data_IF_725826817288
#
_entry.id   IF_725826817288
#
_cell.length_a   1.000
_cell.length_b   1.000
_cell.length_c   1.000
_cell.angle_alpha   90.00
_cell.angle_beta   90.00
_cell.angle_gamma   90.00
#
_symmetry.space_group_name_H-M   'P 1'
#
loop_
_entity.id
_entity.type
_entity.pdbx_description
1 polymer ?
#
# COMPACT_ATOMS: atom_id res chain seq x y z
N UNK A 1 -14.85 6.40 12.21
CA UNK A 1 -15.41 5.18 12.38
C UNK A 1 -14.69 5.05 14.15
N UNK A 2 -15.26 4.55 15.00
CA UNK A 2 -15.33 4.32 16.13
C UNK A 2 -13.71 3.73 16.70
N UNK A 3 -13.27 2.82 16.10
CA UNK A 3 -12.15 2.23 15.88
C UNK A 3 -11.14 3.33 15.54
N UNK A 4 -11.13 4.05 14.61
CA UNK A 4 -10.38 4.86 14.22
C UNK A 4 -9.85 6.13 15.57
N UNK A 5 -11.29 6.97 15.87
CA UNK A 5 -10.96 7.06 17.13
C UNK A 5 -10.18 6.53 18.45
N UNK A 6 -10.62 5.28 18.75
CA UNK A 6 -10.04 4.64 19.64
C UNK A 6 -8.57 4.09 19.11
N UNK A 7 -7.91 4.24 18.12
CA UNK A 7 -6.65 4.17 18.01
C UNK A 7 -5.57 5.69 17.88
N UNK A 8 -6.67 6.60 18.59
CA UNK A 8 -5.87 8.16 18.41
C UNK A 8 -5.70 8.52 16.73
N UNK A 9 -6.53 8.10 15.50
CA UNK A 9 -6.71 8.28 14.07
C UNK A 9 -7.29 9.29 13.82
N UNK A 10 -7.18 10.17 12.97
CA UNK A 10 -7.82 10.93 12.44
C UNK A 10 -8.33 11.44 11.08
N UNK A 11 -8.72 11.85 10.65
CA UNK A 11 -8.97 11.89 8.71
C UNK A 11 -7.40 12.42 8.36
N UNK A 12 -6.82 11.86 7.72
CA UNK A 12 -5.80 12.66 7.15
C UNK A 12 -4.47 12.11 7.60
N UNK A 13 -4.40 11.97 9.32
CA UNK A 13 -3.39 11.79 10.04
C UNK A 13 -2.47 10.54 10.02
N UNK A 14 -2.86 9.44 9.14
CA UNK A 14 -2.06 8.31 8.70
C UNK A 14 -2.06 7.41 7.66
N UNK A 15 -1.29 6.82 7.12
CA UNK A 15 -0.74 6.24 6.19
C UNK A 15 -1.54 4.32 6.10
N UNK A 16 -2.41 4.35 5.00
CA UNK A 16 -2.62 2.42 5.30
C UNK A 16 -1.39 1.81 4.27
N UNK A 17 -1.18 0.47 4.83
CA UNK A 17 -0.13 -0.61 4.29
C UNK A 17 -1.41 -1.61 4.13
N UNK A 18 -1.60 -2.03 2.71
CA UNK A 18 -2.20 -3.46 2.67
C UNK A 18 -1.33 -4.57 2.12
N UNK A 19 -1.44 -5.28 3.03
CA UNK A 19 -0.58 -6.38 2.88
C UNK A 19 -1.09 -7.52 1.80
N UNK A 20 -0.28 -8.20 0.63
CA UNK A 20 -0.64 -8.89 0.26
C UNK A 20 0.40 -10.40 0.79
N UNK A 21 -0.40 -11.44 1.24
CA UNK A 21 0.63 -12.40 1.22
C UNK A 21 -0.57 -13.81 1.01
N UNK A 22 -0.47 -14.21 -0.16
CA UNK A 22 -1.00 -15.54 -1.09
C UNK A 22 0.07 -16.74 -1.28
N UNK A 23 -0.41 -18.01 -0.82
CA UNK A 23 0.37 -18.97 -1.05
C UNK A 23 0.45 -19.30 -2.61
N UNK A 24 -0.54 -18.95 -3.12
CA UNK A 24 -0.34 -19.87 -4.94
C UNK A 24 0.24 -18.82 -5.44
N UNK A 25 0.67 -17.15 -4.89
CA UNK A 25 1.31 -16.02 -5.95
C UNK A 25 2.25 -15.75 -5.00
N UNK A 26 3.76 -16.78 -4.68
CA UNK A 26 4.29 -15.62 -3.34
C UNK A 26 5.16 -14.87 -3.84
N UNK A 27 5.01 -15.00 -5.32
CA UNK A 27 6.49 -14.06 -5.55
C UNK A 27 5.71 -12.64 -5.91
N UNK A 28 4.27 -12.42 -5.93
CA UNK A 28 3.60 -11.12 -6.04
C UNK A 28 2.98 -10.95 -4.64
N UNK A 29 3.89 -11.34 -3.33
CA UNK A 29 3.68 -10.83 -1.92
C UNK A 29 4.62 -9.75 -1.55
N UNK A 30 3.94 -9.17 -0.43
CA UNK A 30 4.32 -8.12 0.23
C UNK A 30 5.83 -8.15 0.64
N UNK A 31 7.18 -7.59 0.51
CA UNK A 31 7.91 -7.68 1.31
C UNK A 31 8.13 -7.13 2.32
N UNK A 32 7.75 -7.84 3.55
CA UNK A 32 7.78 -7.33 4.95
C UNK A 32 8.64 -6.28 5.11
N UNK A 33 10.29 -6.80 5.02
CA UNK A 33 11.35 -6.33 5.24
C UNK A 33 11.26 -4.77 4.65
N UNK A 34 11.15 -4.70 3.49
CA UNK A 34 11.34 -3.31 2.63
C UNK A 34 10.39 -2.64 3.20
N UNK A 35 9.54 -3.08 3.74
CA UNK A 35 8.16 -2.37 4.11
C UNK A 35 8.07 -1.74 5.44
N UNK A 36 9.06 -2.32 6.40
CA UNK A 36 9.75 -2.43 7.85
C UNK A 36 10.38 -1.13 7.02
N UNK A 37 11.02 -0.99 6.61
CA UNK A 37 12.04 0.11 6.32
C UNK A 37 11.33 1.36 6.01
N UNK A 38 10.55 1.51 5.29
CA UNK A 38 9.60 2.75 4.63
C UNK A 38 9.48 3.23 6.29
N UNK A 39 8.54 2.59 7.20
CA UNK A 39 7.53 2.80 8.18
C UNK A 39 9.11 3.61 9.06
N UNK A 40 9.96 2.83 9.46
CA UNK A 40 10.77 3.57 10.44
C UNK A 40 11.36 4.96 9.88
N UNK A 41 11.55 4.49 8.02
CA UNK A 41 12.22 6.35 7.69
C UNK A 41 11.04 7.31 8.26
N UNK A 42 9.86 7.03 7.99
CA UNK A 42 8.94 7.95 8.49
C UNK A 42 8.24 8.32 9.73
N UNK A 43 9.16 7.60 10.88
CA UNK A 43 8.90 8.23 12.26
C UNK A 43 9.74 9.51 12.77
N UNK A 44 10.52 10.07 11.36
CA UNK A 44 10.63 11.28 11.27
C UNK A 44 9.22 12.39 11.15
N UNK A 45 8.16 11.78 10.37
CA UNK A 45 7.16 12.96 10.14
C UNK A 45 6.38 12.49 11.37
N UNK A 46 6.03 11.50 11.89
CA UNK A 46 5.05 11.87 13.04
C UNK A 46 4.01 10.68 12.68
N UNK A 47 4.07 10.53 11.34
CA UNK A 47 2.47 9.60 10.44
C UNK A 47 2.49 8.20 11.68
N UNK A 48 1.56 7.76 11.36
CA UNK A 48 0.93 6.72 11.84
C UNK A 48 0.58 5.68 10.71
N UNK A 49 1.37 4.51 10.99
CA UNK A 49 0.90 3.14 9.87
C UNK A 49 -0.36 2.62 10.19
N UNK A 50 -1.19 2.16 9.63
CA UNK A 50 -2.02 1.24 9.93
C UNK A 50 -2.25 0.18 8.43
N UNK A 51 -1.43 -1.21 9.32
CA UNK A 51 -1.59 -2.59 8.50
C UNK A 51 -2.83 -3.23 8.23
N UNK A 52 -3.30 -3.22 7.08
CA UNK A 52 -4.39 -4.14 6.91
C UNK A 52 -3.98 -5.45 6.44
N UNK A 53 -3.83 -6.94 6.84
CA UNK A 53 -3.67 -7.90 6.56
C UNK A 53 -4.62 -8.21 5.44
N UNK A 54 -4.08 -9.54 5.09
CA UNK A 54 -4.71 -10.41 4.15
C UNK A 54 -6.19 -11.25 4.76
N UNK A 55 -7.01 -11.78 4.26
CA UNK A 55 -7.95 -12.42 4.58
C UNK A 55 -7.73 -13.10 5.59
N UNK A 56 -6.94 -14.20 4.97
CA UNK A 56 -6.01 -15.57 5.55
C UNK A 56 -5.65 -15.53 6.99
N UNK A 57 -5.04 -14.16 7.05
CA UNK A 57 -3.97 -13.93 8.04
C UNK A 57 -4.53 -13.53 9.58
N UNK A 58 -5.78 -13.42 8.70
CA UNK A 58 -6.46 -12.44 10.70
C UNK A 58 -6.11 -13.61 11.89
N UNK A 59 -6.14 -14.78 11.68
CA UNK A 59 -6.25 -15.44 12.69
C UNK A 59 -4.77 -15.77 12.84
N UNK A 60 -3.72 -15.98 11.86
CA UNK A 60 -2.66 -16.03 12.41
C UNK A 60 -1.75 -14.42 12.76
N UNK A 61 -1.49 -14.36 14.09
CA UNK A 61 -1.10 -13.55 14.38
C UNK A 61 0.91 -13.20 13.88
N UNK A 62 1.80 -14.19 14.00
CA UNK A 62 3.04 -14.32 14.01
C UNK A 62 3.53 -13.29 12.47
N UNK A 63 2.89 -13.33 11.44
CA UNK A 63 3.47 -12.43 10.37
C UNK A 63 3.10 -10.90 10.68
N UNK A 64 2.32 -10.13 11.55
CA UNK A 64 2.02 -9.13 11.59
C UNK A 64 2.91 -8.31 13.02
N UNK A 65 3.15 -9.49 13.95
CA UNK A 65 3.80 -9.29 15.30
C UNK A 65 5.30 -8.13 14.84
N UNK A 66 5.86 -8.05 14.05
CA UNK A 66 6.83 -7.49 13.29
C UNK A 66 6.84 -6.38 13.14
N UNK A 67 5.07 -5.64 12.81
CA UNK A 67 4.89 -4.51 12.66
C UNK A 67 4.88 -3.70 14.01
N UNK A 68 4.71 -4.54 14.88
CA UNK A 68 4.66 -3.80 16.41
C UNK A 68 5.83 -3.38 16.97
N UNK A 69 6.08 -2.13 17.62
CA UNK A 69 4.89 -1.07 18.13
C UNK A 69 4.80 -0.17 16.77
N UNK A 70 5.21 0.02 15.95
CA UNK A 70 5.68 1.13 15.23
C UNK A 70 4.22 1.40 14.49
N UNK A 71 3.05 0.63 13.97
CA UNK A 71 2.14 0.80 13.51
C UNK A 71 0.81 0.13 14.19
N UNK A 72 -0.40 -0.01 13.28
CA UNK A 72 -1.53 -0.55 13.90
C UNK A 72 -1.90 -1.49 13.57
N UNK A 73 -2.27 -2.70 13.72
CA UNK A 73 -2.77 -4.04 12.68
C UNK A 73 -4.29 -4.05 12.83
N UNK A 74 -4.99 -3.43 11.71
CA UNK A 74 -6.55 -3.15 11.62
C UNK A 74 -7.39 -4.81 10.54
N UNK A 75 -7.25 -5.67 11.81
CA UNK A 75 -7.80 -7.10 11.23
C UNK A 75 -9.41 -6.97 10.99
N UNK A 76 -10.13 -5.82 11.04
CA UNK A 76 -10.94 -5.13 10.93
C UNK A 76 -11.59 -4.83 9.41
N UNK A 77 -10.61 -4.12 8.81
CA UNK A 77 -10.30 -3.73 7.45
C UNK A 77 -10.16 -5.12 6.90
N UNK A 78 -9.21 -6.31 6.76
CA UNK A 78 -10.03 -7.70 6.35
C UNK A 78 -10.83 -7.68 5.89
N UNK A 79 -11.56 -7.95 7.33
CA UNK A 79 -13.00 -9.03 7.41
C UNK A 79 -14.23 -8.01 6.87
N UNK A 80 -14.31 -6.93 7.01
CA UNK A 80 -15.36 -5.97 6.37
C UNK A 80 -14.58 -4.81 5.42
N UNK A 81 -14.99 -5.23 3.99
CA UNK A 81 -15.14 -4.21 2.78
C UNK A 81 -15.47 -3.27 3.23
N UNK A 82 -17.29 -2.51 3.88
CA UNK A 82 -17.33 -1.60 4.20
C UNK A 82 -16.02 -0.57 5.08
N UNK A 83 -16.04 -1.31 6.58
CA UNK A 83 -15.12 -0.81 6.91
C UNK A 83 -13.61 -0.28 6.46
N UNK A 84 -12.95 -0.89 5.32
CA UNK A 84 -11.54 -1.07 4.90
C UNK A 84 -12.00 0.47 3.68
N UNK A 85 -12.96 0.41 3.17
CA UNK A 85 -13.53 1.42 2.45
C UNK A 85 -13.12 2.78 2.97
N UNK A 86 -14.01 2.85 4.35
CA UNK A 86 -14.27 4.05 5.15
C UNK A 86 -12.90 4.34 5.76
N UNK A 87 -12.08 3.10 5.87
CA UNK A 87 -10.79 3.11 6.52
C UNK A 87 -9.66 4.14 5.34
N UNK A 88 -9.76 3.51 4.54
CA UNK A 88 -9.22 4.05 2.92
C UNK A 88 -9.56 5.24 2.62
N UNK A 89 -10.75 6.01 2.85
CA UNK A 89 -11.54 6.98 2.47
C UNK A 89 -10.87 8.48 3.47
N UNK A 90 -10.54 7.85 4.58
CA UNK A 90 -9.98 8.66 5.65
C UNK A 90 -8.70 8.84 5.94
N UNK A 91 -8.21 7.97 4.87
CA UNK A 91 -6.38 7.85 5.19
C UNK A 91 -5.34 9.07 4.19
N UNK A 92 -4.50 9.58 4.69
CA UNK A 92 -3.73 10.45 4.05
C UNK A 92 -3.55 9.85 2.61
N UNK A 93 -3.06 8.59 2.89
CA UNK A 93 -2.20 7.89 1.69
C UNK A 93 -2.47 6.22 2.07
N UNK A 94 -2.68 5.97 1.08
CA UNK A 94 -3.06 4.19 0.98
C UNK A 94 -1.98 3.62 -0.27
N UNK A 95 -0.98 2.34 0.45
CA UNK A 95 0.04 1.64 0.15
C UNK A 95 -0.36 0.69 -0.23
N UNK A 96 -0.23 -0.06 -1.21
CA UNK A 96 -0.09 -1.75 -1.56
C UNK A 96 0.52 -1.81 -2.48
N UNK A 97 0.99 -3.70 -2.71
CA UNK A 97 1.46 -4.01 -3.94
C UNK A 97 -0.32 -4.83 -5.02
N UNK A 98 0.06 -4.41 -5.80
CA UNK A 98 -0.92 -4.72 -7.05
C UNK A 98 -1.66 -6.02 -6.60
N UNK A 99 -2.82 -5.99 -5.97
CA UNK A 99 -4.04 -7.11 -5.55
C UNK A 99 -5.17 -7.09 -5.84
N UNK A 100 -6.39 -7.65 -5.88
CA UNK A 100 -8.04 -7.30 -6.00
C UNK A 100 -8.54 -6.15 -5.09
N UNK A 101 -7.78 -5.69 -4.13
CA UNK A 101 -8.39 -4.89 -3.17
C UNK A 101 -8.20 -3.20 -3.82
N UNK A 102 -7.19 -3.14 -4.79
CA UNK A 102 -6.98 -1.62 -5.15
C UNK A 102 -8.23 -1.53 -5.93
N UNK A 103 -8.82 -2.02 -6.36
CA UNK A 103 -10.29 -1.86 -6.97
C UNK A 103 -10.99 -0.69 -5.77
N UNK A 104 -11.12 -0.60 -4.43
CA UNK A 104 -11.63 -0.19 -3.66
C UNK A 104 -11.02 1.52 -3.80
N UNK A 105 -9.59 1.59 -3.78
CA UNK A 105 -8.79 2.91 -4.39
C UNK A 105 -8.85 3.59 -5.71
N UNK A 106 -9.28 2.50 -6.83
CA UNK A 106 -9.20 3.26 -8.00
C UNK A 106 -10.55 4.25 -8.29
N UNK A 107 -11.75 3.64 -7.59
CA UNK A 107 -12.70 4.41 -7.41
C UNK A 107 -13.06 5.67 -6.72
N UNK A 108 -12.34 5.38 -5.53
CA UNK A 108 -12.25 6.49 -4.89
C UNK A 108 -11.67 8.13 -5.25
N UNK A 109 -11.47 9.05 -4.20
CA UNK A 109 -10.55 10.11 -4.38
C UNK A 109 -9.49 10.46 -3.41
N UNK A 110 -9.20 9.36 -2.87
CA UNK A 110 -7.85 9.20 -2.23
C UNK A 110 -6.99 9.06 -2.63
N UNK A 111 -5.94 9.75 -2.19
CA UNK A 111 -4.44 9.64 -2.73
C UNK A 111 -4.10 7.98 -2.27
N UNK A 112 -3.43 7.22 -3.23
CA UNK A 112 -2.88 6.01 -4.05
C UNK A 112 -1.66 5.51 -3.98
N UNK A 113 -0.31 4.85 -3.86
CA UNK A 113 0.30 4.06 -4.65
C UNK A 113 0.68 2.79 -4.72
N UNK A 114 0.03 2.52 -6.23
CA UNK A 114 -0.07 1.13 -6.28
C UNK A 114 1.20 0.49 -6.54
N UNK A 115 2.00 -0.25 -6.11
CA UNK A 115 3.34 -0.95 -6.17
C UNK A 115 3.21 -2.20 -6.94
N UNK A 116 3.36 -2.33 -8.33
CA UNK A 116 3.93 -3.30 -9.49
C UNK A 116 4.58 -4.03 -9.37
N UNK A 117 5.10 -5.34 -8.94
CA UNK A 117 6.22 -6.30 -8.47
C UNK A 117 6.47 -6.25 -9.62
N UNK A 118 7.76 -6.21 -9.78
CA UNK A 118 8.70 -6.68 -11.01
C UNK A 118 9.27 -7.45 -10.80
N UNK A 119 8.83 -9.39 -10.98
CA UNK A 119 9.65 -10.26 -10.89
C UNK A 119 10.37 -10.84 -12.26
N UNK A 120 11.62 -10.64 -12.05
CA UNK A 120 12.59 -10.89 -13.39
C UNK A 120 12.66 -12.05 -13.00
N UNK A 121 12.77 -13.64 -13.82
CA UNK A 121 13.23 -14.43 -14.04
C UNK A 121 14.65 -14.76 -13.90
N UNK A 122 15.29 -15.89 -13.76
CA UNK A 122 16.65 -16.07 -13.76
C UNK A 122 17.53 -16.02 -15.11
N UNK A 123 16.38 -15.75 -16.18
CA UNK A 123 16.68 -15.79 -17.78
C UNK A 123 16.69 -13.95 -18.37
N UNK A 124 16.28 -13.05 -16.96
CA UNK A 124 16.12 -11.84 -16.85
C UNK A 124 14.50 -11.05 -17.62
N UNK A 125 13.88 -12.14 -17.80
CA UNK A 125 12.43 -12.00 -18.36
C UNK A 125 11.53 -11.37 -16.84
N UNK A 126 11.12 -10.64 -17.59
CA UNK A 126 9.72 -9.94 -16.07
C UNK A 126 8.68 -10.73 -16.47
N UNK A 127 9.33 -11.96 -15.48
CA UNK A 127 7.77 -12.96 -14.83
C UNK A 127 6.78 -11.93 -14.23
N UNK A 128 5.40 -11.38 -14.61
CA UNK A 128 4.44 -10.74 -14.03
C UNK A 128 3.71 -10.07 -14.84
N UNK A 129 2.63 -10.23 -14.70
CA UNK A 129 1.27 -9.71 -16.01
C UNK A 129 1.03 -8.09 -15.41
N UNK A 130 1.89 -7.34 -14.61
CA UNK A 130 1.58 -6.33 -13.80
C UNK A 130 2.38 -5.26 -14.28
N UNK A 131 3.74 -4.94 -14.86
CA UNK A 131 4.26 -4.32 -15.47
C UNK A 131 3.71 -4.74 -16.90
N UNK A 132 3.85 -5.52 -17.77
CA UNK A 132 3.49 -5.79 -18.47
C UNK A 132 2.30 -5.31 -19.25
N UNK A 133 1.25 -5.55 -18.52
CA UNK A 133 -0.16 -4.97 -18.37
C UNK A 133 -0.17 -3.80 -18.32
N UNK A 134 0.14 -2.76 -17.15
CA UNK A 134 0.26 -1.14 -17.03
C UNK A 134 0.92 -0.77 -18.36
N UNK A 135 2.24 -1.21 -18.61
CA UNK A 135 3.36 -0.36 -19.30
C UNK A 135 2.84 -0.46 -20.35
N UNK A 136 2.98 -1.87 -20.93
CA UNK A 136 2.70 -2.06 -22.58
C UNK A 136 0.94 -2.28 -22.69
N UNK A 137 0.02 -1.86 -22.20
CA UNK A 137 -1.62 -2.01 -22.24
C UNK A 137 -1.85 -0.22 -22.43
N UNK A 138 -1.33 0.37 -21.35
CA UNK A 138 -1.60 1.95 -21.04
C UNK A 138 -0.93 2.41 -21.60
N UNK A 139 0.70 2.37 -21.86
CA UNK A 139 1.51 3.45 -21.85
C UNK A 139 1.97 4.04 -20.47
N UNK A 140 1.88 3.36 -18.77
CA UNK A 140 2.20 3.98 -17.93
C UNK A 140 2.97 3.45 -17.35
N UNK A 141 4.29 4.62 -17.11
CA UNK A 141 5.64 4.64 -16.89
C UNK A 141 5.45 5.02 -14.96
N UNK A 142 6.77 4.72 -14.15
CA UNK A 142 6.69 4.98 -12.79
C UNK A 142 6.39 6.37 -12.19
N UNK A 143 5.75 6.62 -11.18
CA UNK A 143 4.96 7.50 -11.08
C UNK A 143 3.92 8.28 -11.38
N UNK A 144 3.33 8.07 -12.49
CA UNK A 144 2.18 8.05 -13.10
C UNK A 144 0.98 7.08 -12.89
N UNK A 145 0.07 7.61 -13.49
CA UNK A 145 -1.23 7.59 -12.90
C UNK A 145 -2.13 6.58 -13.98
N UNK A 146 -3.14 5.94 -13.99
CA UNK A 146 -4.41 5.59 -14.69
C UNK A 146 -4.89 6.91 -15.64
N UNK A 147 -4.92 6.70 -16.28
CA UNK A 147 -5.79 7.97 -17.69
C UNK A 147 -7.13 8.53 -17.02
N UNK A 148 -7.69 7.74 -16.12
CA UNK A 148 -8.99 7.92 -15.31
C UNK A 148 -8.96 8.47 -13.80
N UNK A 149 -7.55 8.42 -13.14
CA UNK A 149 -6.79 8.78 -11.65
C UNK A 149 -6.70 10.08 -11.61
N UNK A 150 -6.43 10.58 -10.53
CA UNK A 150 -6.35 11.89 -10.05
C UNK A 150 -4.76 11.65 -9.91
N UNK A 151 -3.50 13.01 -9.94
CA UNK A 151 -2.37 13.03 -9.34
C UNK A 151 -2.00 12.88 -8.57
N UNK A 152 -2.88 12.91 -7.26
CA UNK A 152 -2.29 12.10 -6.01
C UNK A 152 -2.61 10.25 -6.14
N UNK A 153 -3.18 9.34 -7.04
CA UNK A 153 -3.22 8.30 -7.50
C UNK A 153 -2.15 7.59 -8.55
N UNK A 154 -1.40 6.98 -7.72
CA UNK A 154 -0.08 6.99 -8.43
C UNK A 154 0.22 5.34 -8.76
N UNK A 155 0.97 4.83 -9.87
CA UNK A 155 1.85 3.38 -9.87
C UNK A 155 3.12 3.47 -9.61
N UNK A 156 3.89 2.72 -9.26
CA UNK A 156 5.16 3.00 -8.96
C UNK A 156 5.74 1.37 -9.15
N UNK A 157 6.92 0.97 -9.92
CA UNK A 157 6.89 -0.16 -10.22
C UNK A 157 8.59 -0.62 -9.00
N UNK A 158 8.52 -1.86 -8.65
CA UNK A 158 9.20 -2.28 -7.62
C UNK A 158 9.23 -1.57 -5.81
N UNK A 159 8.97 -2.74 -5.03
CA UNK A 159 9.21 -2.30 -3.92
C UNK A 159 10.00 -2.61 -2.95
N UNK A 160 11.02 -2.50 -3.15
CA UNK A 160 12.22 -1.71 -2.96
C UNK A 160 12.34 -0.92 -1.58
N UNK A 161 12.90 -0.66 -0.77
CA UNK A 161 12.79 0.27 0.74
C UNK A 161 13.10 1.65 -0.04
N UNK A 162 14.42 1.28 -1.23
CA UNK A 162 14.19 2.50 -2.10
C UNK A 162 13.10 3.59 -2.39
N UNK A 163 12.32 2.61 -3.54
CA UNK A 163 11.28 2.91 -4.51
C UNK A 163 10.55 3.24 -3.85
N UNK A 164 9.67 2.46 -2.31
CA UNK A 164 8.80 2.69 -1.36
C UNK A 164 9.07 4.41 -0.55
N UNK A 165 10.37 4.58 -0.39
CA UNK A 165 10.80 5.79 0.38
C UNK A 165 10.40 7.03 -0.65
N UNK A 166 11.35 6.99 -1.32
CA UNK A 166 11.02 7.84 -2.16
C UNK A 166 9.99 8.26 -3.02
N UNK A 167 8.64 7.21 -3.26
CA UNK A 167 7.40 7.29 -4.06
C UNK A 167 6.72 7.86 -3.32
N UNK A 168 6.60 7.53 -1.77
CA UNK A 168 5.84 8.00 -0.15
C UNK A 168 6.07 9.25 -0.30
N UNK A 169 7.29 9.59 0.06
CA UNK A 169 7.83 11.21 0.33
C UNK A 169 7.29 11.51 -0.57
N UNK A 170 8.00 11.10 -1.92
CA UNK A 170 7.32 12.46 -2.66
C UNK A 170 5.70 13.10 -2.46
N UNK A 171 4.96 11.55 -2.34
CA UNK A 171 3.73 12.10 -2.44
C UNK A 171 3.54 12.77 -1.33
N UNK A 172 3.75 12.25 -0.04
CA UNK A 172 3.75 13.21 1.09
C UNK A 172 3.72 14.49 1.32
N UNK A 173 5.10 14.65 0.68
CA UNK A 173 5.32 16.44 0.63
C UNK A 173 4.86 17.14 0.08
N UNK A 174 4.13 16.45 -0.97
CA UNK A 174 3.23 17.32 -2.03
C UNK A 174 1.69 17.59 -1.37
N UNK A 175 1.37 16.40 -0.67
CA UNK A 175 -0.24 16.63 0.53
C UNK A 175 -0.13 17.86 1.11
N UNK A 176 1.14 17.18 1.94
CA UNK A 176 1.55 18.64 3.12
C UNK A 176 1.94 19.87 3.13
N UNK A 177 2.34 20.08 1.68
CA UNK A 177 2.06 21.27 1.04
C UNK A 177 0.99 22.21 0.24
N UNK A 178 0.03 21.49 0.91
CA UNK A 178 -1.39 22.09 -0.06
C UNK A 178 -2.10 22.34 1.00
#
# INVERSE_FOLDING_TARGET
SRWIVYNGLKNGNYITITIRNKSDRPESNTDIHEWLKLIKYFDKYSVKFVIVPEYNDVYSHKIYDVFTPESIVCNQAALSTRFRAQLYKEAMINLMVDCGTHFFLTYQSTPYIIFLKQTINDTGEHLGNDYDFYHKAFGINAGKWLPFAKWSQRLEYGDSSKTLIKAVESLYLEIDNK
#
